data_IF_358625055502
#
_entry.id   IF_358625055502
#
_cell.length_a   1.000
_cell.length_b   1.000
_cell.length_c   1.000
_cell.angle_alpha   90.00
_cell.angle_beta   90.00
_cell.angle_gamma   90.00
#
_symmetry.space_group_name_H-M   'P 1'
#
loop_
_entity.id
_entity.type
_entity.pdbx_description
1 polymer ?
#
# COMPACT_ATOMS: atom_id res chain seq x y z
N UNK A 1 21.64 -28.68 10.27
CA UNK A 1 20.82 -27.97 9.14
C UNK A 1 21.61 -26.73 8.83
N UNK A 2 22.17 -26.73 7.62
CA UNK A 2 22.72 -25.33 6.99
C UNK A 2 21.78 -24.27 6.82
N UNK A 3 21.87 -23.38 7.40
CA UNK A 3 21.03 -22.07 7.77
C UNK A 3 21.17 -20.98 6.40
N UNK A 4 20.51 -21.13 5.77
CA UNK A 4 20.27 -20.05 4.34
C UNK A 4 20.03 -18.84 5.00
N UNK A 5 21.21 -17.94 3.93
CA UNK A 5 20.44 -16.02 4.65
C UNK A 5 20.42 -15.45 2.79
N UNK A 6 19.37 -15.18 3.14
CA UNK A 6 18.42 -14.45 1.55
C UNK A 6 18.51 -13.02 1.87
N UNK A 7 18.78 -12.30 0.54
CA UNK A 7 19.16 -10.38 0.66
C UNK A 7 18.10 -10.32 -0.02
N UNK A 8 16.88 -9.92 0.50
CA UNK A 8 16.15 -8.75 -0.17
C UNK A 8 16.77 -7.29 -0.50
N UNK A 9 16.41 -7.36 -1.94
CA UNK A 9 16.90 -5.73 -2.75
C UNK A 9 16.32 -5.27 -3.54
N UNK A 10 16.01 -4.04 -2.99
CA UNK A 10 15.07 -2.98 -3.67
C UNK A 10 15.90 -2.18 -4.71
N UNK A 11 16.27 -1.69 -5.43
CA UNK A 11 17.03 -0.59 -5.95
C UNK A 11 15.97 0.51 -6.43
N UNK A 12 15.63 1.59 -6.16
CA UNK A 12 14.83 3.18 -6.88
C UNK A 12 16.16 4.10 -7.38
N UNK A 13 15.28 5.03 -7.65
CA UNK A 13 16.42 6.02 -8.48
C UNK A 13 17.43 6.45 -7.36
N UNK A 14 16.91 6.99 -6.37
CA UNK A 14 17.57 7.68 -5.14
C UNK A 14 18.10 6.92 -4.48
N UNK A 15 17.93 5.75 -4.09
CA UNK A 15 17.81 4.89 -2.76
C UNK A 15 17.90 3.39 -3.49
N UNK A 16 18.74 2.58 -2.43
CA UNK A 16 18.71 1.03 -2.48
C UNK A 16 18.22 0.61 -1.33
N UNK A 17 17.10 -0.10 -0.96
CA UNK A 17 16.97 -1.11 0.22
C UNK A 17 17.58 -2.43 0.52
N UNK A 18 18.04 -2.51 1.45
CA UNK A 18 18.62 -4.21 1.69
C UNK A 18 18.03 -4.97 3.23
N UNK A 19 17.39 -6.11 2.75
CA UNK A 19 16.67 -6.78 4.08
C UNK A 19 17.79 -7.82 4.12
N UNK A 20 18.42 -8.48 4.69
CA UNK A 20 18.37 -9.83 5.42
C UNK A 20 18.25 -10.34 5.74
N UNK A 21 17.66 -11.63 5.68
CA UNK A 21 16.44 -12.68 6.40
C UNK A 21 17.28 -14.15 6.69
N UNK A 22 16.95 -14.43 7.54
CA UNK A 22 17.54 -15.97 7.81
C UNK A 22 16.39 -16.99 7.85
N UNK A 23 16.38 -18.22 7.56
CA UNK A 23 15.41 -19.29 7.10
C UNK A 23 15.58 -20.20 8.17
N UNK A 24 15.96 -19.47 9.63
CA UNK A 24 16.25 -20.16 10.55
C UNK A 24 14.54 -20.15 11.28
N UNK A 25 14.30 -22.03 12.13
CA UNK A 25 12.74 -21.27 12.60
C UNK A 25 13.14 -20.84 13.95
N UNK A 26 12.27 -20.10 13.93
CA UNK A 26 11.20 -19.10 13.10
C UNK A 26 11.97 -18.52 12.22
N UNK A 27 11.58 -18.10 10.59
CA UNK A 27 12.30 -16.91 9.84
C UNK A 27 12.17 -15.40 10.32
N UNK A 28 13.26 -14.75 10.11
CA UNK A 28 13.49 -13.99 10.80
C UNK A 28 13.98 -12.43 10.24
N UNK A 29 14.06 -11.42 10.10
CA UNK A 29 14.66 -10.31 9.71
C UNK A 29 16.02 -10.39 10.57
N UNK A 30 16.91 -10.42 10.29
CA UNK A 30 18.70 -10.20 10.70
C UNK A 30 18.84 -8.50 11.06
N UNK A 31 18.76 -8.06 9.69
CA UNK A 31 19.39 -6.56 9.86
C UNK A 31 18.44 -6.13 8.31
N UNK A 32 18.25 -4.64 8.13
CA UNK A 32 18.20 -4.05 7.00
C UNK A 32 18.62 -2.72 7.04
N UNK A 33 19.26 -1.92 6.14
CA UNK A 33 19.51 -0.78 5.29
C UNK A 33 19.83 -0.07 4.37
N UNK A 34 19.17 1.55 3.94
CA UNK A 34 18.65 2.25 3.28
C UNK A 34 19.84 2.89 2.80
N UNK A 35 20.50 2.74 1.88
CA UNK A 35 21.86 3.65 1.36
C UNK A 35 21.32 4.31 -0.58
N UNK A 36 21.81 5.34 -0.60
CA UNK A 36 22.07 6.10 -2.02
C UNK A 36 22.03 5.00 -3.10
N UNK A 37 21.86 5.41 -4.01
CA UNK A 37 21.85 4.45 -5.27
C UNK A 37 23.26 4.55 -5.78
N UNK A 38 23.87 3.64 -6.22
CA UNK A 38 24.99 4.14 -6.38
C UNK A 38 26.23 3.77 -5.18
N UNK A 39 25.43 3.92 -3.92
CA UNK A 39 26.63 3.42 -2.78
C UNK A 39 26.96 2.11 -3.13
N UNK A 40 28.74 2.41 -2.56
CA UNK A 40 29.41 0.52 -2.65
C UNK A 40 29.07 0.04 -1.57
N UNK A 41 29.13 -1.14 -2.25
CA UNK A 41 29.05 -2.42 -0.89
C UNK A 41 29.64 -2.29 0.12
N UNK A 42 30.41 -1.53 0.59
CA UNK A 42 31.38 -1.64 2.06
C UNK A 42 30.23 -1.55 2.91
N UNK A 43 29.47 -0.64 2.94
CA UNK A 43 27.78 -0.68 4.02
C UNK A 43 27.06 -1.64 4.07
N UNK A 44 26.66 -2.85 3.19
CA UNK A 44 25.92 -3.83 2.80
C UNK A 44 26.86 -4.78 3.14
N UNK A 45 28.01 -4.72 2.77
CA UNK A 45 29.23 -5.72 3.74
C UNK A 45 29.44 -5.94 4.98
N UNK A 46 29.53 -4.88 5.54
CA UNK A 46 29.53 -4.48 6.78
C UNK A 46 28.31 -5.09 7.80
N UNK A 47 27.34 -5.01 6.99
CA UNK A 47 26.01 -5.03 7.71
C UNK A 47 25.87 -6.58 7.34
N UNK A 48 25.98 -7.53 6.70
CA UNK A 48 26.01 -8.72 5.83
C UNK A 48 26.83 -9.43 6.94
N UNK A 49 28.45 -9.40 7.03
CA UNK A 49 29.76 -9.70 8.13
C UNK A 49 28.90 -9.65 9.75
N UNK A 50 28.49 -8.12 10.15
CA UNK A 50 27.86 -8.50 11.32
C UNK A 50 26.83 -9.14 11.56
N UNK A 51 25.67 -9.30 10.43
CA UNK A 51 24.39 -10.55 10.60
C UNK A 51 25.29 -11.34 10.46
N UNK A 52 25.53 -12.30 10.05
CA UNK A 52 26.61 -13.27 9.98
C UNK A 52 27.16 -13.55 11.03
N UNK A 53 28.30 -12.73 11.40
CA UNK A 53 28.53 -13.06 12.76
C UNK A 53 27.86 -13.71 13.78
N UNK A 54 26.85 -13.23 13.72
CA UNK A 54 25.47 -13.47 14.80
C UNK A 54 25.14 -14.63 14.46
N UNK A 55 25.37 -15.13 13.10
CA UNK A 55 24.86 -17.06 12.83
C UNK A 55 26.18 -17.36 12.44
N UNK A 56 26.99 -18.06 13.39
CA UNK A 56 28.28 -18.30 13.03
C UNK A 56 27.78 -19.36 11.80
N UNK A 57 28.37 -19.71 11.04
CA UNK A 57 28.41 -20.68 9.64
C UNK A 57 27.00 -20.29 8.91
N UNK A 58 26.61 -19.25 9.06
CA UNK A 58 25.03 -19.42 7.47
C UNK A 58 26.45 -18.67 6.60
N UNK A 59 26.03 -18.85 4.81
CA UNK A 59 26.41 -18.09 3.76
C UNK A 59 25.32 -17.48 3.41
N UNK A 60 25.23 -16.27 2.43
CA UNK A 60 24.49 -16.13 1.84
C UNK A 60 23.89 -16.65 0.88
N UNK A 61 23.07 -17.65 0.72
CA UNK A 61 22.31 -18.35 -0.39
C UNK A 61 22.10 -18.01 -1.74
N UNK A 62 21.46 -16.24 -1.47
CA UNK A 62 20.55 -15.87 -2.28
C UNK A 62 20.24 -14.36 -2.44
N UNK A 63 20.79 -13.44 -3.38
CA UNK A 63 20.19 -12.06 -3.18
C UNK A 63 18.62 -11.89 -4.29
N UNK A 64 18.10 -11.75 -3.47
CA UNK A 64 16.45 -11.48 -4.30
C UNK A 64 16.00 -9.95 -4.77
N UNK A 65 16.28 -9.87 -6.24
CA UNK A 65 16.05 -8.27 -6.53
C UNK A 65 15.15 -8.44 -6.34
N UNK A 66 14.38 -7.52 -6.53
CA UNK A 66 12.76 -7.17 -6.92
C UNK A 66 12.48 -6.69 -8.16
N UNK A 67 11.73 -7.75 -9.15
CA UNK A 67 11.16 -6.81 -10.56
C UNK A 67 9.94 -7.07 -10.43
N UNK A 68 9.19 -5.76 -10.83
CA UNK A 68 7.81 -5.12 -10.81
C UNK A 68 7.17 -6.42 -11.38
N UNK A 69 7.78 -7.46 -12.74
CA UNK A 69 6.75 -8.20 -13.21
C UNK A 69 6.58 -9.57 -12.24
N UNK A 70 7.31 -9.38 -11.50
CA UNK A 70 7.31 -10.99 -10.26
C UNK A 70 5.83 -10.26 -8.99
N UNK A 71 5.48 -9.28 -9.28
CA UNK A 71 4.67 -8.99 -8.22
C UNK A 71 3.21 -9.98 -8.07
N UNK A 72 2.29 -10.50 -9.36
CA UNK A 72 1.49 -11.67 -9.55
C UNK A 72 2.25 -12.53 -8.75
N UNK A 73 3.30 -13.34 -8.36
CA UNK A 73 3.91 -14.71 -7.95
C UNK A 73 4.36 -13.87 -6.43
N UNK A 74 4.25 -12.64 -6.00
CA UNK A 74 4.54 -12.21 -4.54
C UNK A 74 3.59 -12.31 -3.89
N UNK A 75 2.59 -11.54 -4.77
CA UNK A 75 0.52 -11.96 -4.49
C UNK A 75 0.22 -13.50 -3.88
N UNK A 76 0.80 -14.61 -4.67
CA UNK A 76 0.48 -15.65 -4.81
C UNK A 76 0.88 -15.80 -2.87
N UNK A 77 2.59 -16.05 -3.11
CA UNK A 77 3.31 -16.59 -1.79
C UNK A 77 2.98 -15.12 -0.67
N UNK A 78 2.72 -14.33 -0.71
CA UNK A 78 1.91 -13.62 0.21
C UNK A 78 0.32 -13.98 0.62
N UNK A 79 -0.53 -14.43 0.01
CA UNK A 79 -2.14 -15.13 0.16
C UNK A 79 -1.62 -16.82 0.98
N UNK A 80 -0.63 -17.30 0.34
CA UNK A 80 -0.56 -18.42 1.00
C UNK A 80 0.28 -18.24 2.63
N UNK A 81 0.89 -17.62 2.50
CA UNK A 81 1.45 -17.42 3.83
C UNK A 81 0.82 -16.34 4.95
N UNK A 82 -0.57 -15.71 4.21
CA UNK A 82 -1.33 -15.12 5.66
C UNK A 82 -2.34 -15.79 5.69
N UNK A 83 -2.80 -16.97 4.59
CA UNK A 83 -3.97 -17.30 4.84
C UNK A 83 -5.24 -17.15 4.31
N UNK A 84 -5.46 -15.74 3.29
CA UNK A 84 -6.22 -14.39 3.16
C UNK A 84 -5.79 -14.02 1.80
N UNK A 85 -6.64 -14.05 1.09
CA UNK A 85 -6.29 -13.03 -0.43
C UNK A 85 -5.77 -11.47 -0.01
N UNK A 86 -5.02 -11.64 -1.18
CA UNK A 86 -3.71 -10.84 -1.19
C UNK A 86 -3.70 -9.83 -2.59
N UNK A 87 -4.11 -8.70 -2.33
CA UNK A 87 -3.70 -7.53 -3.35
C UNK A 87 -2.12 -6.71 -3.06
N UNK A 88 -1.74 -6.74 -4.25
CA UNK A 88 -0.52 -5.49 -4.37
C UNK A 88 -1.14 -4.74 -4.64
N UNK A 89 -0.27 -3.22 -4.56
CA UNK A 89 -0.53 -1.81 -5.31
C UNK A 89 0.57 -1.49 -5.28
N UNK A 90 1.21 -1.08 -6.90
CA UNK A 90 2.49 -0.81 -7.05
C UNK A 90 2.53 0.65 -7.58
N UNK A 91 2.46 2.01 -7.04
CA UNK A 91 2.64 3.36 -7.90
C UNK A 91 3.97 3.65 -8.34
N UNK A 92 4.16 3.44 -9.22
CA UNK A 92 5.72 4.01 -9.41
C UNK A 92 6.44 4.88 -10.53
N UNK A 93 7.30 5.50 -10.91
CA UNK A 93 7.28 6.61 -11.86
C UNK A 93 6.63 6.65 -13.59
N UNK A 94 6.90 4.67 -13.55
CA UNK A 94 6.89 4.54 -15.08
C UNK A 94 5.63 3.95 -15.13
N UNK A 95 4.87 3.60 -14.50
CA UNK A 95 3.50 2.91 -14.62
C UNK A 95 3.24 2.36 -13.36
N UNK A 96 1.44 2.22 -12.66
CA UNK A 96 0.61 1.58 -12.04
C UNK A 96 0.87 0.63 -12.08
N UNK A 97 1.11 -0.59 -11.20
CA UNK A 97 0.74 -2.17 -11.00
C UNK A 97 -0.37 -2.28 -9.94
N UNK A 98 -1.11 -4.04 -10.43
CA UNK A 98 -1.72 -4.19 -9.32
C UNK A 98 -1.65 -5.71 -9.40
N UNK A 99 -1.58 -6.41 -8.53
CA UNK A 99 -1.39 -7.94 -8.43
C UNK A 99 -2.13 -8.23 -7.77
N UNK A 100 -2.83 -9.35 -7.93
CA UNK A 100 -3.55 -10.00 -6.73
C UNK A 100 -3.73 -11.64 -6.73
N UNK A 101 -4.08 -12.49 -5.41
CA UNK A 101 -3.63 -13.79 -5.76
C UNK A 101 -4.59 -14.23 -3.98
N UNK A 102 -5.61 -15.54 -4.41
CA UNK A 102 -6.28 -16.12 -2.98
C UNK A 102 -4.93 -17.13 -2.35
N UNK A 103 -5.33 -17.38 -1.65
CA UNK A 103 -4.62 -18.78 -1.01
C UNK A 103 -4.87 -19.98 -2.08
N UNK A 104 -3.27 -20.78 -2.15
CA UNK A 104 -3.70 -21.44 -3.55
C UNK A 104 -3.66 -21.29 -4.91
N UNK A 105 -4.21 -20.33 -5.25
CA UNK A 105 -4.14 -19.90 -6.63
C UNK A 105 -2.33 -19.01 -7.17
N UNK A 106 -2.44 -19.44 -8.54
CA UNK A 106 -1.92 -18.02 -8.92
C UNK A 106 -2.16 -16.79 -9.54
N UNK A 107 -1.45 -15.99 -8.63
CA UNK A 107 -1.45 -14.64 -8.58
C UNK A 107 -1.36 -14.10 -9.89
N UNK A 108 -2.16 -13.07 -10.13
CA UNK A 108 -1.99 -12.13 -11.48
C UNK A 108 -1.63 -10.67 -11.36
N UNK A 109 -1.30 -10.42 -12.17
CA UNK A 109 -0.28 -9.14 -12.55
C UNK A 109 -1.08 -8.10 -13.64
N UNK A 110 -1.32 -7.08 -13.69
CA UNK A 110 -2.20 -6.50 -14.24
C UNK A 110 -0.88 -4.75 -14.45
N UNK A 111 0.09 -4.18 -15.26
CA UNK A 111 0.47 -2.99 -15.37
C UNK A 111 -0.33 -2.22 -16.18
N UNK A 112 -0.09 -0.82 -15.99
CA UNK A 112 -1.07 0.23 -16.50
C UNK A 112 -0.24 1.77 -16.37
N UNK A 113 -0.06 1.80 -17.95
CA UNK A 113 1.25 3.22 -17.70
C UNK A 113 0.27 4.22 -17.54
N UNK A 114 -1.18 4.38 -17.51
CA UNK A 114 -1.69 6.00 -17.16
C UNK A 114 -1.44 5.86 -15.77
N UNK A 115 -1.62 4.69 -14.79
CA UNK A 115 -1.49 5.05 -13.47
C UNK A 115 -0.29 5.23 -13.00
N UNK A 116 1.22 5.58 -13.98
CA UNK A 116 2.52 5.90 -13.33
C UNK A 116 2.12 7.48 -13.01
N UNK A 117 2.87 7.45 -11.65
CA UNK A 117 2.93 8.93 -11.31
C UNK A 117 2.79 10.19 -11.85
N UNK A 118 3.96 9.97 -12.86
CA UNK A 118 4.27 10.89 -14.25
C UNK A 118 3.87 9.86 -15.40
N UNK A 119 2.56 10.35 -16.20
CA UNK A 119 2.62 9.17 -17.40
C UNK A 119 3.66 9.77 -18.76
N UNK A 120 4.38 8.91 -19.09
CA UNK A 120 4.73 9.46 -20.17
C UNK A 120 3.92 10.04 -21.32
N UNK A 121 2.68 9.46 -21.24
CA UNK A 121 2.03 10.09 -22.35
C UNK A 121 1.35 11.37 -22.29
N UNK A 122 1.62 12.39 -23.62
CA UNK A 122 1.33 13.93 -23.34
C UNK A 122 -0.49 14.40 -22.92
N UNK A 123 -1.22 13.27 -23.54
CA UNK A 123 -2.94 13.76 -23.31
C UNK A 123 -2.54 13.26 -21.75
N UNK A 124 -2.22 11.95 -21.51
CA UNK A 124 -1.99 11.40 -19.75
C UNK A 124 -1.63 12.53 -19.00
N UNK A 125 -0.35 12.94 -19.40
CA UNK A 125 0.19 13.73 -18.53
C UNK A 125 -0.59 15.20 -18.04
N UNK A 126 -1.42 15.70 -19.20
CA UNK A 126 -2.60 16.62 -19.32
C UNK A 126 -3.70 16.58 -18.51
N UNK A 127 -3.89 15.17 -18.36
CA UNK A 127 -5.36 15.00 -17.42
C UNK A 127 -4.48 15.07 -16.09
N UNK A 128 -3.72 14.31 -15.91
CA UNK A 128 -3.35 14.18 -14.91
C UNK A 128 -2.91 15.66 -14.27
N UNK A 129 -2.47 16.42 -14.51
CA UNK A 129 -1.83 18.12 -14.37
C UNK A 129 -3.42 18.52 -14.33
N UNK A 130 -4.35 18.20 -14.51
CA UNK A 130 -5.91 18.80 -14.45
C UNK A 130 -7.00 18.36 -13.09
N UNK A 131 -5.98 16.82 -12.76
CA UNK A 131 -6.38 15.86 -11.55
C UNK A 131 -5.82 16.98 -10.57
N UNK A 132 -4.42 17.17 -10.74
CA UNK A 132 -3.70 17.41 -9.23
C UNK A 132 -4.41 18.85 -9.69
N UNK A 133 -4.54 19.91 -9.89
CA UNK A 133 -5.37 21.39 -9.87
C UNK A 133 -6.79 21.32 -9.26
N UNK A 134 -7.25 20.38 -9.45
CA UNK A 134 -8.47 20.10 -8.68
C UNK A 134 -8.46 19.95 -7.44
N UNK A 135 -7.48 19.24 -6.95
CA UNK A 135 -6.88 18.12 -5.84
C UNK A 135 -6.42 19.09 -4.37
N UNK A 136 -5.39 20.13 -5.18
CA UNK A 136 -4.60 21.14 -4.35
C UNK A 136 -5.24 22.30 -4.51
N UNK A 137 -6.48 22.80 -5.26
CA UNK A 137 -7.00 23.85 -5.07
C UNK A 137 -6.05 25.32 -5.80
N UNK A 138 -5.26 24.69 -6.96
CA UNK A 138 -4.16 25.60 -7.42
C UNK A 138 -5.10 26.42 -8.77
N UNK A 139 -4.43 27.22 -9.12
CA UNK A 139 -5.49 27.64 -10.58
C UNK A 139 -4.18 28.02 -11.48
N UNK A 140 -3.71 28.47 -11.20
CA UNK A 140 -1.72 28.20 -12.21
C UNK A 140 -1.40 27.00 -12.88
N UNK A 141 -2.66 26.41 -13.70
CA UNK A 141 -1.66 25.41 -14.67
C UNK A 141 -0.09 25.03 -15.05
N UNK A 142 -0.13 26.11 -15.29
CA UNK A 142 1.42 26.38 -15.99
C UNK A 142 2.68 25.67 -14.86
N UNK A 143 2.28 26.14 -13.65
CA UNK A 143 2.99 26.01 -12.75
C UNK A 143 3.39 24.96 -12.37
N UNK A 144 1.79 24.17 -12.44
CA UNK A 144 1.59 22.79 -11.54
C UNK A 144 2.54 21.97 -12.95
N UNK A 145 2.09 21.86 -14.59
CA UNK A 145 2.47 21.21 -14.91
C UNK A 145 4.17 21.72 -15.35
N UNK A 146 4.81 22.98 -15.28
CA UNK A 146 6.35 22.64 -15.27
C UNK A 146 6.73 22.07 -13.39
N UNK A 147 6.04 21.81 -12.83
CA UNK A 147 6.80 21.57 -11.53
C UNK A 147 6.32 19.56 -11.51
N UNK A 148 4.93 19.12 -12.61
CA UNK A 148 5.41 18.10 -13.00
C UNK A 148 6.06 17.47 -13.63
N UNK A 149 6.25 18.20 -14.56
CA UNK A 149 7.68 17.87 -15.60
C UNK A 149 8.91 18.10 -14.68
N UNK A 150 9.33 18.50 -13.84
CA UNK A 150 10.46 18.99 -12.67
C UNK A 150 10.91 17.44 -12.45
N UNK A 151 9.52 17.19 -11.66
CA UNK A 151 9.43 15.71 -10.91
C UNK A 151 9.48 14.30 -11.81
N UNK A 152 9.11 14.79 -12.99
CA UNK A 152 9.67 13.75 -14.16
C UNK A 152 11.34 13.29 -14.36
N UNK A 153 11.29 14.47 -14.97
CA UNK A 153 13.07 14.63 -15.28
C UNK A 153 13.80 14.42 -14.01
N UNK A 154 13.62 14.57 -12.53
CA UNK A 154 14.19 14.82 -11.48
C UNK A 154 13.39 14.43 -10.20
N UNK A 155 13.86 13.17 -10.13
CA UNK A 155 12.17 12.60 -8.83
C UNK A 155 12.40 13.15 -8.04
N UNK A 156 13.25 13.16 -7.66
CA UNK A 156 14.15 13.64 -6.39
C UNK A 156 13.80 15.09 -6.14
N UNK A 157 13.85 15.76 -7.33
CA UNK A 157 13.83 17.43 -7.36
C UNK A 157 12.35 17.71 -5.98
N UNK A 158 12.63 19.12 -5.80
CA UNK A 158 11.16 19.79 -5.53
C UNK A 158 11.00 19.27 -3.97
N UNK A 159 11.33 18.70 -2.74
CA UNK A 159 10.97 17.75 -1.62
C UNK A 159 10.99 19.06 -1.20
N UNK A 160 9.79 19.60 -1.37
CA UNK A 160 8.93 21.39 -0.47
C UNK A 160 7.83 20.96 -0.52
N UNK A 161 6.81 21.23 0.21
CA UNK A 161 5.56 21.15 0.90
C UNK A 161 4.80 20.86 -0.54
N UNK A 162 4.56 22.17 -1.20
CA UNK A 162 4.09 22.20 -2.49
C UNK A 162 4.59 20.88 -3.39
N UNK A 163 5.71 20.61 -3.64
CA UNK A 163 5.83 19.54 -4.33
C UNK A 163 5.68 18.49 -3.89
N UNK A 164 5.06 17.87 -2.81
CA UNK A 164 4.46 16.70 -2.08
C UNK A 164 3.38 16.61 -1.70
N UNK A 165 2.51 18.07 -1.64
CA UNK A 165 1.50 17.54 -1.87
C UNK A 165 0.96 17.81 -3.89
N UNK A 166 1.99 17.89 -4.70
CA UNK A 166 1.31 17.83 -6.38
C UNK A 166 1.68 16.21 -5.95
N UNK A 167 3.01 15.40 -5.76
CA UNK A 167 2.67 14.11 -5.69
C UNK A 167 1.74 13.58 -5.02
N UNK A 168 1.41 14.02 -3.85
CA UNK A 168 -0.03 13.03 -3.33
C UNK A 168 -0.84 12.71 -4.07
N UNK A 169 -1.32 14.67 -4.78
CA UNK A 169 -2.48 14.28 -5.44
C UNK A 169 -2.37 13.65 -6.95
N UNK A 170 -1.07 13.41 -7.52
CA UNK A 170 -1.09 12.52 -8.52
C UNK A 170 -1.21 11.47 -8.14
N UNK A 171 -0.76 10.75 -6.72
CA UNK A 171 -0.51 8.93 -6.39
C UNK A 171 -2.09 9.22 -5.99
N UNK A 172 -2.73 10.15 -5.88
CA UNK A 172 -4.37 9.64 -5.77
C UNK A 172 -5.15 9.73 -6.99
N UNK A 173 -4.90 10.42 -7.62
CA UNK A 173 -5.28 10.09 -9.08
C UNK A 173 -4.80 8.77 -10.02
N UNK A 174 -3.75 8.46 -10.04
CA UNK A 174 -3.23 7.36 -10.06
C UNK A 174 -3.63 5.70 -9.03
N UNK A 175 -4.41 6.20 -7.99
CA UNK A 175 -4.90 5.05 -7.60
C UNK A 175 -6.31 4.74 -8.59
N UNK A 176 -6.78 5.89 -8.96
CA UNK A 176 -8.17 6.01 -9.57
C UNK A 176 -8.15 5.39 -10.66
N UNK A 177 -7.43 5.55 -11.39
CA UNK A 177 -6.62 4.85 -13.14
C UNK A 177 -6.45 3.75 -12.79
N UNK A 178 -5.62 2.90 -11.61
CA UNK A 178 -5.86 1.65 -11.71
C UNK A 178 -6.78 0.99 -11.29
N UNK A 179 -7.97 1.62 -10.51
CA UNK A 179 -9.44 1.14 -10.03
C UNK A 179 -10.42 0.85 -11.19
N UNK A 180 -10.39 2.18 -12.07
CA UNK A 180 -10.75 1.71 -13.18
C UNK A 180 -10.46 0.64 -14.29
N UNK A 181 -9.11 0.29 -14.13
CA UNK A 181 -8.74 -1.13 -14.58
C UNK A 181 -8.73 -2.30 -13.58
N UNK A 182 -9.29 -2.18 -12.60
CA UNK A 182 -9.33 -3.70 -11.98
C UNK A 182 -11.12 -3.74 -11.50
N UNK A 183 -11.65 -2.58 -11.71
CA UNK A 183 -13.28 -3.08 -10.63
C UNK A 183 -13.73 -4.65 -11.55
N UNK A 184 -13.27 -5.57 -11.84
CA UNK A 184 -13.96 -6.63 -12.62
C UNK A 184 -13.35 -7.84 -12.00
N UNK A 185 -12.44 -7.67 -10.84
CA UNK A 185 -12.07 -8.76 -10.59
C UNK A 185 -12.01 -9.18 -9.20
N UNK A 186 -12.86 -8.44 -8.27
CA UNK A 186 -13.16 -8.76 -6.75
C UNK A 186 -14.77 -9.60 -6.52
N UNK A 187 -14.05 -11.15 -6.17
CA UNK A 187 -15.37 -10.99 -5.14
C UNK A 187 -14.97 -11.02 -3.49
N UNK A 188 -16.09 -10.45 -3.67
CA UNK A 188 -16.32 -9.84 -2.20
C UNK A 188 -15.67 -11.16 -0.87
N UNK A 189 -14.64 -11.28 -0.27
CA UNK A 189 -14.41 -11.61 0.77
C UNK A 189 -13.65 -10.71 1.86
N UNK A 190 -14.60 -10.90 2.92
CA UNK A 190 -14.33 -10.45 4.30
C UNK A 190 -12.98 -11.33 4.69
N UNK A 191 -12.12 -9.84 5.22
CA UNK A 191 -10.58 -10.16 5.37
C UNK A 191 -9.69 -10.41 4.68
N UNK A 192 -9.50 -9.42 3.46
CA UNK A 192 -8.44 -9.49 2.59
C UNK A 192 -7.19 -8.62 2.91
N UNK A 193 -6.63 -8.80 2.81
CA UNK A 193 -5.02 -7.48 2.24
C UNK A 193 -4.52 -7.20 1.02
N UNK A 194 -4.21 -5.22 1.86
CA UNK A 194 -3.99 -5.03 0.39
C UNK A 194 -2.86 -4.15 0.68
N UNK A 195 -1.45 -4.95 0.73
CA UNK A 195 -0.26 -4.49 0.44
C UNK A 195 0.13 -3.23 -0.16
N UNK A 196 0.77 -1.90 0.19
CA UNK A 196 0.74 -1.08 -0.78
C UNK A 196 2.51 -0.65 -0.93
N UNK A 197 2.99 -0.60 -2.28
CA UNK A 197 4.49 -0.11 -2.06
C UNK A 197 4.73 0.94 -3.14
N UNK A 198 5.78 0.91 -3.34
CA UNK A 198 6.41 2.62 -4.13
C UNK A 198 6.05 3.27 -3.40
N UNK A 199 5.83 4.66 -4.42
CA UNK A 199 5.99 5.89 -3.94
C UNK A 199 4.41 6.44 -2.98
N UNK A 200 3.51 5.98 -3.11
CA UNK A 200 2.56 5.64 -2.69
C UNK A 200 2.63 5.43 -0.72
N UNK A 201 3.57 4.35 -0.52
CA UNK A 201 3.15 4.24 0.57
C UNK A 201 4.22 4.93 1.74
N UNK A 202 5.05 6.10 1.17
CA UNK A 202 5.31 7.16 2.19
C UNK A 202 4.39 8.37 1.87
N UNK A 203 3.09 8.46 0.78
CA UNK A 203 2.13 9.55 1.12
C UNK A 203 1.01 9.31 2.18
N UNK A 204 0.96 7.85 2.12
CA UNK A 204 -0.04 6.82 3.07
C UNK A 204 0.35 7.18 4.72
N UNK A 205 1.32 6.73 5.08
CA UNK A 205 2.24 6.81 6.21
C UNK A 205 2.23 8.45 6.55
N UNK A 206 2.29 9.95 5.47
CA UNK A 206 2.52 10.76 5.81
C UNK A 206 0.44 11.97 5.91
N UNK A 207 0.00 11.30 5.96
CA UNK A 207 -1.70 11.17 5.48
C UNK A 207 -1.78 12.00 4.59
N UNK A 208 -0.43 12.31 4.00
CA UNK A 208 -1.13 13.50 2.59
C UNK A 208 -1.65 12.56 1.29
N UNK A 209 -2.00 11.01 1.06
CA UNK A 209 -3.00 10.32 0.65
C UNK A 209 -3.67 9.95 1.63
N UNK A 210 -5.11 10.24 2.24
CA UNK A 210 -5.86 9.42 2.84
C UNK A 210 -5.90 7.76 2.57
N UNK A 211 -6.74 7.15 3.89
CA UNK A 211 -6.74 5.75 3.62
C UNK A 211 -8.05 5.32 2.80
N UNK A 212 -8.77 6.42 2.91
CA UNK A 212 -10.25 6.21 1.64
C UNK A 212 -9.70 6.52 0.62
N UNK A 213 -8.83 6.73 0.19
CA UNK A 213 -8.29 6.88 -1.92
C UNK A 213 -8.27 5.46 -2.18
N UNK A 214 -8.05 4.14 -1.37
CA UNK A 214 -7.80 3.15 -1.51
C UNK A 214 -9.25 2.03 -1.44
N UNK A 215 -10.20 2.86 -0.85
CA UNK A 215 -11.58 2.21 -0.64
C UNK A 215 -11.83 1.25 -2.38
N UNK A 216 -11.68 2.27 -3.54
CA UNK A 216 -12.15 1.71 -4.79
C UNK A 216 -11.39 0.54 -5.47
N UNK A 217 -10.22 -0.15 -4.60
CA UNK A 217 -9.09 -1.07 -5.03
C UNK A 217 -9.42 -2.27 -4.20
N UNK A 218 -10.68 -2.19 -3.46
CA UNK A 218 -10.54 -3.24 -2.13
C UNK A 218 -12.21 -3.76 -2.11
N UNK A 219 -12.29 -5.16 -1.75
CA UNK A 219 -13.69 -5.47 -1.87
C UNK A 219 -14.44 -5.02 -0.91
N UNK A 220 -15.80 -5.18 -0.80
CA UNK A 220 -16.61 -4.63 0.39
C UNK A 220 -16.48 -5.51 1.72
N UNK A 221 -16.61 -4.94 2.47
CA UNK A 221 -15.79 -5.83 4.08
C UNK A 221 -14.65 -5.12 4.82
N UNK A 222 -13.59 -5.85 5.42
CA UNK A 222 -12.96 -5.30 6.04
C UNK A 222 -11.43 -5.84 4.60
N UNK A 223 -10.82 -5.18 4.99
CA UNK A 223 -9.05 -5.07 4.30
C UNK A 223 -8.30 -4.33 5.49
N UNK A 224 -7.24 -4.87 5.81
CA UNK A 224 -5.88 -4.72 6.32
C UNK A 224 -4.90 -4.07 5.57
N UNK A 225 -4.34 -2.81 5.65
CA UNK A 225 -3.64 -2.23 4.32
C UNK A 225 -1.94 -2.28 4.77
N UNK A 226 -1.67 -3.09 4.34
CA UNK A 226 0.12 -2.45 4.80
C UNK A 226 0.73 -1.97 4.20
N UNK A 227 2.18 -1.50 4.62
CA UNK A 227 2.85 -0.35 4.18
C UNK A 227 4.11 -1.09 3.49
N UNK A 228 4.80 -1.69 2.13
CA UNK A 228 5.80 -1.91 2.07
C UNK A 228 6.74 -0.66 1.92
N UNK A 229 7.08 0.02 2.91
CA UNK A 229 7.82 1.30 3.20
C UNK A 229 9.12 0.93 2.20
N UNK A 230 9.67 -0.32 2.22
CA UNK A 230 11.40 -1.26 1.38
C UNK A 230 11.10 -1.53 0.36
N UNK A 231 9.62 -1.35 -0.37
CA UNK A 231 9.42 -2.23 -1.38
C UNK A 231 10.21 -3.38 -1.68
N UNK A 232 10.53 -4.23 -0.94
CA UNK A 232 10.99 -5.38 -1.04
C UNK A 232 9.86 -6.44 -1.33
N UNK A 233 8.60 -6.25 -1.66
CA UNK A 233 7.50 -7.31 -1.94
C UNK A 233 7.66 -8.38 -3.22
N UNK A 234 7.95 -6.80 -4.11
CA UNK A 234 8.75 -7.24 -5.68
C UNK A 234 10.24 -8.86 -4.96
N UNK A 235 10.46 -8.92 -4.31
CA UNK A 235 11.63 -9.76 -4.39
C UNK A 235 10.92 -11.00 -3.54
N UNK A 236 9.93 -11.11 -3.29
CA UNK A 236 9.41 -12.51 -2.75
C UNK A 236 8.65 -13.09 -3.75
N UNK A 237 8.73 -12.54 -5.02
CA UNK A 237 8.30 -13.20 -6.45
C UNK A 237 9.10 -13.63 -7.13
N UNK A 238 10.26 -13.78 -6.93
CA UNK A 238 11.41 -14.04 -7.52
C UNK A 238 11.63 -15.53 -8.05
N UNK A 239 11.66 -16.29 -8.96
CA UNK A 239 11.98 -17.50 -9.50
C UNK A 239 13.12 -18.32 -9.01
N UNK A 240 13.83 -17.66 -8.45
CA UNK A 240 15.06 -18.40 -7.49
C UNK A 240 14.41 -18.77 -6.31
N UNK A 241 13.31 -18.81 -5.39
CA UNK A 241 12.42 -18.85 -4.55
C UNK A 241 12.02 -20.25 -4.69
N UNK A 242 12.21 -21.28 -4.43
CA UNK A 242 11.06 -22.23 -3.86
C UNK A 242 9.85 -21.57 -3.21
N UNK A 243 8.44 -22.32 -3.93
CA UNK A 243 7.06 -21.91 -2.83
C UNK A 243 7.36 -21.88 -1.21
N UNK A 244 7.85 -23.14 -0.91
CA UNK A 244 7.63 -22.97 1.01
C UNK A 244 8.81 -22.46 0.95
N UNK A 245 9.89 -22.01 0.98
CA UNK A 245 10.71 -21.00 1.45
C UNK A 245 10.19 -19.25 0.89
N UNK A 246 9.43 -19.32 0.00
CA UNK A 246 9.02 -17.85 -0.33
C UNK A 246 8.05 -17.73 0.26
N UNK A 247 7.16 -18.42 0.84
CA UNK A 247 5.83 -18.51 1.85
C UNK A 247 6.46 -18.16 2.63
N UNK A 248 7.18 -18.73 3.38
CA UNK A 248 7.86 -18.37 4.74
C UNK A 248 8.29 -16.79 5.01
N UNK A 249 9.28 -16.69 3.74
CA UNK A 249 10.19 -15.72 3.65
C UNK A 249 9.15 -14.15 3.68
N UNK A 250 7.84 -14.68 3.01
CA UNK A 250 6.42 -13.74 2.54
C UNK A 250 5.95 -13.23 3.87
N UNK A 251 5.89 -14.25 4.73
CA UNK A 251 5.12 -14.75 6.45
C UNK A 251 6.61 -13.52 7.02
N UNK A 252 7.70 -13.68 7.43
CA UNK A 252 7.93 -12.94 8.04
C UNK A 252 8.72 -11.00 7.55
N UNK A 253 8.27 -11.30 6.23
CA UNK A 253 8.25 -9.89 5.91
C UNK A 253 6.90 -9.53 6.73
N UNK A 254 6.11 -9.98 5.94
CA UNK A 254 4.97 -9.23 6.66
C UNK A 254 4.75 -8.89 8.08
N UNK A 255 4.97 -9.77 8.89
CA UNK A 255 5.12 -9.40 10.27
C UNK A 255 6.48 -8.52 10.68
N UNK A 256 7.52 -7.83 9.91
CA UNK A 256 8.34 -7.97 10.79
C UNK A 256 9.02 -6.35 9.51
N UNK A 257 8.95 -6.55 8.54
CA UNK A 257 8.98 -5.36 7.38
C UNK A 257 8.31 -4.30 7.00
N UNK A 258 6.63 -4.96 7.32
CA UNK A 258 5.62 -3.90 6.57
C UNK A 258 4.77 -3.64 8.04
N UNK A 259 4.66 -2.63 7.17
CA UNK A 259 3.98 -1.36 8.67
C UNK A 259 2.44 -1.13 8.89
N UNK A 260 1.38 -1.88 9.36
CA UNK A 260 -0.02 -1.54 9.53
C UNK A 260 0.16 -0.19 8.99
N UNK A 261 -0.69 0.05 7.96
CA UNK A 261 -1.33 1.25 8.01
C UNK A 261 -2.73 1.54 8.69
N UNK A 262 -3.43 0.19 8.95
CA UNK A 262 -4.82 0.43 9.31
C UNK A 262 -5.59 0.00 8.20
N UNK A 263 -6.96 -0.77 9.24
CA UNK A 263 -8.20 -1.32 9.25
C UNK A 263 -8.70 -0.06 7.81
N UNK A 264 -9.69 -1.15 6.54
CA UNK A 264 -10.40 -0.09 5.89
C UNK A 264 -11.78 -1.05 5.59
N UNK A 265 -12.65 -0.45 6.16
CA UNK A 265 -14.04 -0.77 6.12
C UNK A 265 -14.83 -0.20 5.13
N UNK A 266 -15.14 -1.59 3.63
CA UNK A 266 -15.84 -0.92 2.79
C UNK A 266 -17.61 -1.54 3.11
N UNK A 267 -18.03 -0.16 3.33
CA UNK A 267 -19.66 -1.24 3.70
C UNK A 267 -20.59 -0.82 2.35
N UNK A 268 -21.37 -1.74 1.79
CA UNK A 268 -21.84 -1.44 0.50
C UNK A 268 -22.93 -0.31 0.45
N UNK A 269 -22.80 0.12 -0.74
CA UNK A 269 -23.86 0.89 -0.91
C UNK A 269 -25.41 1.16 -1.25
N UNK A 270 -26.34 1.44 -0.81
CA UNK A 270 -27.70 1.62 -1.37
C UNK A 270 -28.53 2.51 -1.08
N UNK A 271 -28.65 2.86 -2.64
CA UNK A 271 -29.85 4.38 -2.50
C UNK A 271 -30.57 4.27 -1.71
N UNK A 272 -30.66 5.27 -0.98
CA UNK A 272 -31.55 5.99 -0.15
C UNK A 272 -31.28 4.67 1.24
N UNK A 273 -30.40 3.93 1.66
CA UNK A 273 -30.56 3.86 3.00
C UNK A 273 -29.31 4.73 3.71
N UNK A 274 -29.91 4.92 4.96
CA UNK A 274 -28.88 5.45 6.09
C UNK A 274 -27.58 4.30 6.54
N UNK A 275 -26.31 4.85 6.42
CA UNK A 275 -25.55 3.73 7.38
C UNK A 275 -25.28 4.73 8.40
N UNK A 276 -25.66 4.01 9.85
CA UNK A 276 -24.88 4.61 10.86
C UNK A 276 -23.77 3.89 11.46
N UNK A 277 -22.81 4.53 11.79
CA UNK A 277 -21.78 4.18 12.46
C UNK A 277 -21.49 4.40 14.20
N UNK A 278 -21.27 3.45 14.65
CA UNK A 278 -21.69 3.49 15.95
C UNK A 278 -19.73 3.03 16.65
N UNK A 279 -18.93 3.84 17.46
CA UNK A 279 -17.97 4.24 17.50
C UNK A 279 -17.67 4.43 18.88
N UNK A 280 -18.09 3.42 20.02
CA UNK A 280 -18.03 3.52 21.48
C UNK A 280 -19.47 3.69 22.04
N UNK A 281 -19.83 5.47 22.54
CA UNK A 281 -21.00 6.32 22.99
C UNK A 281 -21.20 7.36 21.52
N UNK A 282 -20.24 7.26 20.58
CA UNK A 282 -20.60 8.27 19.51
C UNK A 282 -21.16 7.13 18.16
N UNK A 283 -22.19 8.09 17.50
CA UNK A 283 -23.20 7.84 16.07
C UNK A 283 -22.43 9.02 15.63
N UNK A 284 -22.51 8.26 14.19
CA UNK A 284 -21.86 8.91 12.51
C UNK A 284 -22.88 8.53 11.65
N UNK A 285 -23.89 10.05 11.21
CA UNK A 285 -24.21 9.22 10.16
C UNK A 285 -23.07 9.02 8.63
N UNK A 286 -22.85 8.22 8.00
CA UNK A 286 -21.89 7.88 7.11
C UNK A 286 -22.82 7.85 5.74
N UNK A 287 -22.35 9.43 4.85
CA UNK A 287 -22.53 10.03 3.74
C UNK A 287 -22.83 8.93 2.45
N UNK A 288 -23.47 8.74 1.19
CA UNK A 288 -23.10 7.76 0.50
C UNK A 288 -21.56 8.31 -0.35
N UNK A 289 -21.15 9.19 -0.35
CA UNK A 289 -20.19 9.68 -0.78
C UNK A 289 -18.81 10.08 0.43
N UNK A 290 -19.03 9.55 1.76
CA UNK A 290 -18.27 9.73 2.70
C UNK A 290 -17.45 8.71 3.18
N UNK A 291 -16.43 9.34 4.10
CA UNK A 291 -15.54 8.60 4.61
C UNK A 291 -15.25 9.02 6.24
N UNK A 292 -15.03 8.12 7.29
CA UNK A 292 -15.25 8.53 8.35
C UNK A 292 -13.36 7.63 8.93
N UNK A 293 -13.05 8.21 8.92
CA UNK A 293 -11.73 8.25 9.91
C UNK A 293 -11.65 8.42 11.43
N UNK A 294 -10.70 7.41 11.97
CA UNK A 294 -10.68 7.06 13.12
C UNK A 294 -9.17 6.82 13.27
N UNK A 295 -8.36 7.72 14.68
CA UNK A 295 -7.07 7.87 15.10
C UNK A 295 -6.72 6.55 16.05
N UNK A 296 -7.07 5.43 15.38
CA UNK A 296 -6.54 4.37 16.31
C UNK A 296 -5.25 3.82 16.26
N UNK A 297 -4.28 3.53 16.98
CA UNK A 297 -2.97 3.71 16.96
C UNK A 297 -2.76 1.97 16.66
N UNK A 298 -1.42 1.97 15.56
CA UNK A 298 -0.63 0.61 15.44
C UNK A 298 -0.71 -0.44 16.91
N UNK A 299 -1.46 -1.22 16.85
CA UNK A 299 -1.34 -2.66 17.71
C UNK A 299 -2.57 -2.28 18.80
N UNK A 300 -3.82 -1.02 18.53
CA UNK A 300 -4.61 -0.96 19.11
C UNK A 300 -6.25 -1.46 18.12
N UNK A 301 -6.88 -1.45 18.58
CA UNK A 301 -8.26 -2.41 18.15
C UNK A 301 -9.49 -1.31 18.47
N UNK A 302 -10.25 -1.11 17.47
CA UNK A 302 -11.70 -0.53 17.77
C UNK A 302 -12.42 -1.28 17.19
N UNK A 303 -13.39 -1.27 18.24
CA UNK A 303 -14.86 -2.13 17.83
C UNK A 303 -15.76 -0.85 17.30
N UNK A 304 -16.30 -1.28 15.83
CA UNK A 304 -17.43 -0.54 15.34
C UNK A 304 -18.52 -1.06 14.89
N UNK A 305 -19.20 -0.56 15.44
CA UNK A 305 -20.62 -1.47 14.79
C UNK A 305 -21.32 -0.39 13.26
N UNK A 306 -21.71 -1.16 12.49
CA UNK A 306 -22.27 -1.13 11.04
C UNK A 306 -23.53 -1.02 11.49
N UNK A 307 -24.77 0.20 11.18
CA UNK A 307 -26.14 -0.12 10.93
C UNK A 307 -26.83 0.63 9.85
N UNK A 308 -27.62 -0.44 9.28
CA UNK A 308 -28.50 -0.36 7.98
C UNK A 308 -29.33 -0.79 8.16
N UNK A 309 -30.56 -0.26 7.42
CA UNK A 309 -31.67 -0.97 7.33
C UNK A 309 -32.32 -1.43 9.22
N UNK A 310 -31.81 -1.27 10.17
CA UNK A 310 -32.16 -2.22 11.56
C UNK A 310 -31.11 -3.64 11.54
N UNK A 311 -30.37 -3.59 10.69
CA UNK A 311 -29.36 -4.35 10.73
C UNK A 311 -28.36 -4.10 11.41
N UNK A 312 -27.25 -4.73 11.98
CA UNK A 312 -26.23 -4.07 13.22
C UNK A 312 -25.14 -5.52 12.80
N UNK A 313 -24.18 -4.94 12.48
CA UNK A 313 -22.69 -5.68 12.28
C UNK A 313 -21.75 -5.03 13.41
N UNK A 314 -21.48 -5.78 14.03
CA UNK A 314 -19.73 -4.88 14.87
C UNK A 314 -19.14 -5.78 13.91
N UNK A 315 -17.49 -4.97 13.77
CA UNK A 315 -16.50 -5.67 13.75
C UNK A 315 -15.43 -4.57 14.49
N UNK A 316 -14.39 -5.64 14.16
CA UNK A 316 -13.59 -5.32 15.51
C UNK A 316 -12.01 -5.01 14.30
N UNK A 317 -12.09 -3.62 14.17
CA UNK A 317 -10.63 -2.83 13.51
C UNK A 317 -9.29 -2.59 14.07
N UNK A 318 -8.27 -2.69 13.38
CA UNK A 318 -6.94 -2.92 13.44
C UNK A 318 -6.57 -1.43 13.34
N UNK A 319 -5.61 -0.99 14.38
CA UNK A 319 -5.34 0.42 14.26
C UNK A 319 -3.85 0.47 13.55
N UNK A 320 -3.27 1.39 12.42
CA UNK A 320 -2.24 1.65 11.95
C UNK A 320 -1.71 3.04 12.07
N UNK A 321 -0.78 3.78 11.33
CA UNK A 321 -0.16 4.97 10.83
C UNK A 321 -1.08 5.90 10.53
N UNK A 322 -2.23 5.20 9.82
CA UNK A 322 -3.29 6.02 9.29
C UNK A 322 -4.52 5.75 9.87
N UNK A 323 -4.48 5.38 11.36
CA UNK A 323 -5.44 5.10 12.00
C UNK A 323 -6.52 3.92 11.05
N UNK A 324 -8.36 4.06 11.57
CA UNK A 324 -8.98 3.08 10.42
C UNK A 324 -9.91 3.91 9.70
N UNK A 325 -10.02 3.66 8.98
CA UNK A 325 -11.16 4.02 7.83
C UNK A 325 -12.16 3.18 7.82
N UNK A 326 -13.51 3.90 7.58
CA UNK A 326 -14.76 3.29 7.14
C UNK A 326 -15.55 4.16 5.94
N UNK A 327 -15.76 3.32 4.80
CA UNK A 327 -16.35 4.43 3.52
C UNK A 327 -18.01 3.64 3.13
N UNK A 328 -18.55 4.21 2.58
CA UNK A 328 -19.34 3.49 1.14
C UNK A 328 -18.55 3.33 0.21
N UNK A 329 -18.97 1.93 -0.05
CA UNK A 329 -18.78 1.82 -1.33
C UNK A 329 -19.37 2.57 -2.45
N UNK A 330 -19.06 3.09 -3.00
CA UNK A 330 -19.78 3.67 -4.38
C UNK A 330 -19.60 2.84 -5.14
N UNK A 331 -20.76 2.61 -6.60
CA UNK A 331 -20.76 2.16 -7.80
C UNK A 331 -18.91 2.98 -8.57
N UNK A 332 -18.78 2.12 -8.95
CA UNK A 332 -17.67 2.73 -9.58
C UNK A 332 -17.40 3.71 -10.77
N UNK A 333 -18.91 4.39 -11.51
CA UNK A 333 -19.28 5.48 -12.08
C UNK A 333 -18.96 6.35 -11.51
N UNK A 334 -19.16 6.80 -9.85
CA UNK A 334 -19.54 7.94 -9.55
C UNK A 334 -17.98 8.59 -8.54
N UNK A 335 -17.49 7.77 -8.49
CA UNK A 335 -16.02 8.26 -8.00
C UNK A 335 -15.23 9.17 -8.32
N UNK A 336 -15.82 9.79 -9.33
CA UNK A 336 -14.69 10.91 -10.23
C UNK A 336 -14.73 11.94 -9.75
N UNK A 337 -15.75 12.56 -8.36
CA UNK A 337 -15.57 13.66 -7.91
C UNK A 337 -16.03 13.73 -6.42
N UNK A 338 -16.06 12.48 -5.75
CA UNK A 338 -16.02 12.91 -4.18
C UNK A 338 -15.10 13.48 -3.78
N UNK A 339 -15.31 14.83 -3.36
CA UNK A 339 -14.40 15.54 -2.55
C UNK A 339 -13.68 14.93 -1.25
N UNK A 340 -12.87 13.81 -0.81
CA UNK A 340 -12.17 13.42 0.42
C UNK A 340 -12.53 15.06 1.42
N UNK A 341 -13.59 14.93 2.35
CA UNK A 341 -13.86 15.74 2.75
C UNK A 341 -13.13 14.70 4.54
N UNK A 342 -11.71 15.08 4.25
CA UNK A 342 -10.86 14.80 5.41
C UNK A 342 -11.23 15.59 6.31
N UNK A 343 -12.23 15.23 7.25
CA UNK A 343 -12.69 16.01 8.45
C UNK A 343 -11.40 15.28 9.97
N UNK A 344 -10.64 15.58 10.38
CA UNK A 344 -10.02 14.62 11.45
C UNK A 344 -10.88 14.34 12.44
N UNK A 345 -10.98 13.23 12.53
CA UNK A 345 -12.09 12.69 13.44
C UNK A 345 -11.30 12.50 14.74
N UNK A 346 -12.23 13.20 15.53
CA UNK A 346 -11.73 13.33 17.85
C UNK A 346 -11.37 12.05 17.79
N UNK A 347 -10.02 12.34 18.22
CA UNK A 347 -9.32 10.71 19.36
C UNK A 347 -10.44 10.36 20.25
N UNK A 348 -10.86 9.14 19.46
CA UNK A 348 -11.91 8.49 20.55
C UNK A 348 -10.76 7.75 21.92
N UNK A 349 -11.18 8.14 23.32
CA UNK A 349 -10.70 7.24 24.28
C UNK A 349 -10.74 5.94 24.26
N UNK A 350 -9.97 5.06 24.27
CA UNK A 350 -10.34 3.94 23.79
C UNK A 350 -10.24 3.78 25.68
N UNK A 351 -11.43 2.96 25.88
CA UNK A 351 -11.62 2.01 27.43
C UNK A 351 -10.78 1.33 27.73
#
# INVERSE_FOLDING_TARGET
>A
MTRSLYLLIREDLDRSFYALMSDAEPTRLLSSITLPTGAKSSAVEQMLQSAAGAEQGAAISTSLKGDPRSLGRAASRCADALGVPVRILDIAHDAGRAAWAAPGTAGELVTIAEAALIPADPSERRRRCDAVLRAIGERDRAAVADRLGDIADRPMSGRDDAGDQIRAAACADAIRSVAEHWADQGTTTDGSVLIVTGQIAAYLTSGAVPLAALSTLVPLGRTTVLLDRAGVVAALGTEQLNETTGAELARATAEQLFTPAGDLLVVADHPGVAVLIHAGAEEHALLSDGALEFDVKAGETADIEVETEGHRVLAALHGGVAGICVVRGTPPDDVAHAPVVARPARVLPIA
#
